data_IF_599796234084
#
_entry.id   IF_599796234084
#
_cell.length_a   1.000
_cell.length_b   1.000
_cell.length_c   1.000
_cell.angle_alpha   90.00
_cell.angle_beta   90.00
_cell.angle_gamma   90.00
#
_symmetry.space_group_name_H-M   'P 1'
#
loop_
_entity.id
_entity.type
_entity.pdbx_description
1 polymer ?
#
# COMPACT_ATOMS: atom_id res chain seq x y z
N UNK A 1 26.99 -7.13 -2.02
CA UNK A 1 26.00 -6.13 -1.52
C UNK A 1 25.75 -4.96 -2.47
N UNK A 2 25.23 -4.58 -3.85
CA UNK A 2 25.55 -3.67 -4.74
C UNK A 2 24.82 -2.15 -4.13
N UNK A 3 25.70 -0.95 -4.03
CA UNK A 3 25.45 0.12 -3.82
C UNK A 3 23.92 0.54 -4.17
N UNK A 4 23.05 -0.30 -4.96
CA UNK A 4 22.12 0.36 -5.13
C UNK A 4 20.86 -0.09 -4.74
N UNK A 5 20.90 -1.73 -4.39
CA UNK A 5 20.61 -2.62 -3.15
C UNK A 5 20.24 -1.21 -1.62
N UNK A 6 21.74 -0.97 -1.27
CA UNK A 6 21.45 -0.25 -0.65
C UNK A 6 20.44 1.12 -0.33
N UNK A 7 20.28 1.94 -1.48
CA UNK A 7 19.83 2.90 -1.56
C UNK A 7 18.36 2.79 -1.80
N UNK A 8 17.83 1.92 -2.12
CA UNK A 8 16.43 1.11 -2.50
C UNK A 8 16.54 1.44 -1.22
N UNK A 9 16.64 0.32 -0.14
CA UNK A 9 16.16 0.10 1.04
C UNK A 9 16.33 0.98 1.95
N UNK A 10 17.30 2.48 1.98
CA UNK A 10 17.40 3.66 2.20
C UNK A 10 15.95 4.15 1.93
N UNK A 11 15.56 4.50 1.09
CA UNK A 11 14.55 5.32 0.02
C UNK A 11 13.21 4.61 0.74
N UNK A 12 12.82 3.55 0.98
CA UNK A 12 11.88 2.99 1.51
C UNK A 12 11.79 2.71 2.83
N UNK A 13 12.74 3.00 3.59
CA UNK A 13 12.91 3.39 5.53
C UNK A 13 12.50 4.85 5.37
N UNK A 14 13.04 5.34 4.67
CA UNK A 14 12.91 6.85 4.77
C UNK A 14 11.55 7.37 4.44
N UNK A 15 10.52 7.12 3.46
CA UNK A 15 9.16 6.96 2.94
C UNK A 15 8.40 6.38 3.87
N UNK A 16 8.28 5.41 4.67
CA UNK A 16 7.82 5.23 5.82
C UNK A 16 8.02 5.77 6.40
N UNK A 17 9.13 6.13 7.60
CA UNK A 17 9.20 7.08 8.40
C UNK A 17 8.72 8.96 8.48
N UNK A 18 8.54 9.32 6.74
CA UNK A 18 7.75 10.26 7.05
C UNK A 18 6.42 9.85 6.91
N UNK A 19 5.69 8.80 6.74
CA UNK A 19 4.34 8.54 6.64
C UNK A 19 4.08 8.80 7.94
N UNK A 20 4.60 7.83 8.95
CA UNK A 20 4.39 7.71 10.39
C UNK A 20 4.69 9.10 11.22
N UNK A 21 5.78 10.02 10.66
CA UNK A 21 5.81 10.65 11.17
C UNK A 21 4.86 12.26 11.31
N UNK A 22 4.57 12.02 9.30
CA UNK A 22 3.35 12.91 9.24
C UNK A 22 2.32 12.79 9.76
N UNK A 23 1.80 11.63 10.14
CA UNK A 23 0.66 10.92 10.76
C UNK A 23 0.43 11.25 12.43
N UNK A 24 1.41 11.07 13.12
CA UNK A 24 1.87 11.42 14.41
C UNK A 24 1.58 12.92 14.63
N UNK A 25 2.21 13.80 13.55
CA UNK A 25 1.66 15.10 14.00
C UNK A 25 0.30 15.57 13.16
N UNK A 26 -0.41 14.73 12.15
CA UNK A 26 -1.58 15.02 12.06
C UNK A 26 -2.69 15.46 13.27
N UNK A 27 -3.42 16.55 12.43
CA UNK A 27 -4.65 17.52 14.52
C UNK A 27 -5.63 16.85 13.41
N UNK A 28 -6.11 16.48 12.34
CA UNK A 28 -7.41 15.80 11.60
C UNK A 28 -7.56 14.69 11.86
N UNK A 29 -9.46 13.93 12.29
CA UNK A 29 -9.74 12.60 12.29
C UNK A 29 -9.49 12.27 11.43
N UNK A 30 -9.29 12.02 9.94
CA UNK A 30 -8.97 11.19 8.74
C UNK A 30 -7.62 11.95 8.24
N UNK A 31 -7.01 10.24 8.21
CA UNK A 31 -5.49 10.57 7.68
C UNK A 31 -5.44 10.05 6.16
N UNK A 32 -4.63 10.63 5.32
CA UNK A 32 -4.67 10.22 3.72
C UNK A 32 -3.55 10.16 3.47
N UNK A 33 -3.03 9.32 2.75
CA UNK A 33 -1.46 9.39 2.34
C UNK A 33 -1.59 9.48 0.26
N UNK A 34 -0.45 10.90 -0.32
CA UNK A 34 -0.37 11.22 -1.60
C UNK A 34 0.95 11.40 -1.64
N UNK A 35 1.17 10.23 -2.76
CA UNK A 35 2.66 10.28 -3.26
C UNK A 35 2.75 11.89 -3.78
N UNK A 36 3.77 12.17 -3.61
CA UNK A 36 4.52 13.71 -4.08
C UNK A 36 4.90 13.79 -5.40
N UNK A 37 4.65 12.47 -5.98
CA UNK A 37 5.17 12.69 -7.64
C UNK A 37 3.61 13.06 -8.67
N UNK A 38 2.65 13.11 -7.59
CA UNK A 38 1.09 13.52 -8.20
C UNK A 38 0.76 12.52 -9.14
N UNK A 39 1.25 11.41 -9.11
CA UNK A 39 0.71 9.92 -10.01
C UNK A 39 -0.84 9.75 -9.84
N UNK A 40 -1.36 9.77 -8.53
CA UNK A 40 -2.44 9.84 -8.22
C UNK A 40 -3.26 11.54 -8.20
N UNK A 41 -4.14 12.11 -8.85
CA UNK A 41 -4.69 13.65 -9.06
C UNK A 41 -5.31 14.26 -7.72
N UNK A 42 -4.73 14.98 -6.74
CA UNK A 42 -4.91 15.84 -5.30
C UNK A 42 -6.83 15.79 -5.78
N UNK A 43 -7.34 15.98 -6.85
CA UNK A 43 -8.99 16.13 -7.19
C UNK A 43 -9.43 15.03 -6.93
N UNK A 44 -8.65 13.64 -7.10
CA UNK A 44 -9.52 12.58 -6.22
C UNK A 44 -9.64 12.39 -4.77
N UNK A 45 -8.56 13.10 -4.29
CA UNK A 45 -8.80 12.76 -2.87
C UNK A 45 -10.54 13.20 -2.26
N UNK A 46 -11.04 13.85 -2.15
CA UNK A 46 -12.81 14.01 -1.85
C UNK A 46 -13.24 12.41 -2.11
N UNK A 47 -13.25 11.90 -3.03
CA UNK A 47 -13.79 11.04 -2.95
C UNK A 47 -13.64 9.93 -2.31
N UNK A 48 -12.17 9.89 -1.61
CA UNK A 48 -11.74 9.05 -0.86
C UNK A 48 -11.98 9.05 0.79
N UNK A 49 -12.25 10.76 0.89
CA UNK A 49 -12.58 11.42 2.03
C UNK A 49 -14.22 10.79 2.07
N UNK A 50 -15.06 10.76 1.20
CA UNK A 50 -16.28 10.16 0.85
C UNK A 50 -16.42 8.99 1.04
N UNK A 51 -16.03 8.42 0.63
CA UNK A 51 -15.90 6.60 1.05
C UNK A 51 -15.71 6.40 2.14
N UNK A 52 -14.67 7.34 3.02
CA UNK A 52 -14.52 6.88 4.46
C UNK A 52 -15.72 7.26 4.88
N UNK A 53 -16.41 8.59 5.48
CA UNK A 53 -17.30 9.13 5.79
C UNK A 53 -18.50 8.53 5.56
N UNK A 54 -18.94 8.08 4.76
CA UNK A 54 -19.96 7.56 3.94
C UNK A 54 -20.09 6.20 4.71
N UNK A 55 -19.27 5.52 5.77
CA UNK A 55 -19.07 4.39 5.97
C UNK A 55 -18.99 2.82 5.19
N UNK A 56 -18.61 3.28 3.48
CA UNK A 56 -17.86 2.41 2.35
C UNK A 56 -17.40 1.40 2.91
N UNK A 57 -16.04 1.62 3.85
CA UNK A 57 -15.00 0.72 4.41
C UNK A 57 -14.37 1.88 5.38
N UNK A 58 -13.83 0.87 6.34
CA UNK A 58 -12.69 1.70 7.56
C UNK A 58 -11.71 2.37 6.95
N UNK A 59 -10.89 1.47 5.74
CA UNK A 59 -9.61 1.42 5.14
C UNK A 59 -10.18 1.68 4.04
N UNK A 60 -10.19 2.96 3.33
CA UNK A 60 -9.98 3.22 1.59
C UNK A 60 -8.58 3.04 0.81
N UNK A 61 -8.60 1.97 0.22
CA UNK A 61 -7.13 1.56 -0.63
C UNK A 61 -7.13 2.18 -2.12
N UNK A 62 -6.31 3.01 -2.55
CA UNK A 62 -6.50 2.96 -4.22
C UNK A 62 -6.00 1.98 -4.80
N UNK A 63 -6.39 1.79 -6.12
CA UNK A 63 -6.24 0.97 -7.28
C UNK A 63 -5.89 1.32 -8.01
N UNK A 64 -4.96 1.06 -8.59
CA UNK A 64 -4.20 1.79 -10.30
C UNK A 64 -4.51 0.68 -11.43
N UNK A 65 -5.02 -0.77 -11.04
CA UNK A 65 -4.65 -1.62 -12.05
C UNK A 65 -6.02 -1.66 -12.94
N UNK A 66 -7.09 -0.56 -13.05
CA UNK A 66 -8.24 -0.41 -13.81
C UNK A 66 -7.94 0.28 -15.02
N UNK A 67 -7.01 0.52 -15.88
CA UNK A 67 -6.57 1.41 -17.13
C UNK A 67 -5.90 0.33 -17.67
N UNK A 68 -5.88 0.61 -19.21
CA UNK A 68 -4.91 -0.17 -20.00
C UNK A 68 -3.67 0.38 -20.09
N UNK A 69 -2.26 0.15 -19.85
CA UNK A 69 -1.27 0.27 -20.08
C UNK A 69 -0.42 0.10 -21.10
N UNK A 70 0.05 0.70 -22.03
CA UNK A 70 1.11 0.78 -23.34
C UNK A 70 1.75 0.39 -23.84
N UNK A 71 2.31 -1.09 -23.36
CA UNK A 71 3.23 -1.78 -24.43
C UNK A 71 3.63 -3.63 -24.06
N UNK A 72 2.48 -3.84 -25.03
CA UNK A 72 1.92 -5.62 -24.93
C UNK A 72 2.74 -6.55 -24.24
N UNK A 73 3.90 -6.42 -24.41
CA UNK A 73 5.17 -8.30 -23.73
C UNK A 73 5.27 -7.76 -22.77
N UNK A 74 5.69 -7.19 -22.14
CA UNK A 74 5.74 -6.66 -20.46
C UNK A 74 4.50 -6.45 -19.85
N UNK A 75 3.46 -6.47 -20.17
CA UNK A 75 2.36 -6.13 -19.79
C UNK A 75 1.87 -7.49 -18.98
N UNK A 76 1.85 -8.40 -20.04
CA UNK A 76 1.81 -9.91 -19.37
C UNK A 76 1.82 -10.11 -18.33
N UNK A 77 3.28 -10.30 -17.91
CA UNK A 77 4.15 -10.97 -17.10
C UNK A 77 3.94 -10.33 -15.87
N UNK A 78 3.75 -9.23 -16.09
CA UNK A 78 3.04 -7.81 -14.73
C UNK A 78 1.69 -8.02 -14.29
N UNK A 79 0.90 -8.25 -15.19
CA UNK A 79 -0.56 -8.64 -15.22
C UNK A 79 -0.26 -10.00 -13.89
N UNK A 80 0.54 -10.72 -14.57
CA UNK A 80 -0.20 -12.18 -13.96
C UNK A 80 0.77 -12.40 -12.69
N UNK A 81 1.92 -11.14 -12.95
CA UNK A 81 2.27 -11.41 -11.00
C UNK A 81 1.22 -10.65 -10.20
N UNK A 82 0.79 -9.31 -11.15
CA UNK A 82 -0.15 -8.72 -10.05
C UNK A 82 -1.48 -9.54 -9.18
N UNK A 83 -2.01 -9.83 -10.27
CA UNK A 83 -2.98 -10.64 -9.97
C UNK A 83 -2.58 -11.58 -9.14
N UNK A 84 -1.43 -12.96 -8.97
CA UNK A 84 -1.33 -13.57 -8.37
C UNK A 84 -0.56 -12.88 -7.01
N UNK A 85 -0.59 -11.71 -6.96
CA UNK A 85 -0.29 -11.24 -5.54
C UNK A 85 -1.59 -10.56 -5.20
N UNK A 86 -2.32 -9.82 -5.76
CA UNK A 86 -3.97 -9.57 -5.34
C UNK A 86 -4.46 -11.20 -5.09
N UNK A 87 -4.53 -12.11 -5.32
CA UNK A 87 -5.35 -13.31 -4.60
C UNK A 87 -4.66 -13.70 -3.32
N UNK A 88 -3.53 -13.85 -3.54
CA UNK A 88 -2.55 -13.87 -2.39
C UNK A 88 -2.75 -13.13 -1.34
N UNK A 89 -2.88 -11.76 -1.16
CA UNK A 89 -2.74 -11.11 -0.47
C UNK A 89 -4.72 -10.62 0.10
N UNK A 90 -5.45 -10.96 -0.96
CA UNK A 90 -6.72 -11.12 -0.71
C UNK A 90 -6.84 -11.91 0.28
N UNK A 91 -6.52 -13.71 0.06
CA UNK A 91 -6.35 -14.96 1.17
C UNK A 91 -6.33 -14.46 2.20
N UNK A 92 -4.65 -14.02 2.32
CA UNK A 92 -4.04 -13.72 3.69
C UNK A 92 -5.01 -12.53 4.67
N UNK A 93 -5.63 -11.54 4.12
CA UNK A 93 -6.20 -10.47 4.92
C UNK A 93 -7.77 -10.74 5.25
N UNK A 94 -8.05 -11.74 4.09
CA UNK A 94 -9.31 -12.25 4.14
C UNK A 94 -10.43 -11.63 3.35
N UNK A 95 -9.92 -10.76 2.80
CA UNK A 95 -10.91 -9.52 2.09
C UNK A 95 -10.34 -8.87 0.43
N UNK A 96 -10.95 -8.67 -0.08
CA UNK A 96 -10.69 -8.63 -1.21
C UNK A 96 -9.31 -7.60 -2.00
N UNK A 97 -8.48 -7.57 -2.21
CA UNK A 97 -7.49 -6.46 -2.39
C UNK A 97 -6.84 -7.15 -3.59
N UNK A 98 -7.35 -5.54 -4.88
CA UNK A 98 -6.82 -5.62 -6.10
C UNK A 98 -5.25 -4.83 -6.45
N UNK A 99 -5.05 -4.04 -5.70
CA UNK A 99 -3.78 -3.23 -5.16
C UNK A 99 -3.02 -3.40 -4.10
N UNK A 100 -2.21 -3.76 -3.54
CA UNK A 100 -0.82 -3.79 -2.62
C UNK A 100 0.01 -2.48 -2.42
N UNK A 101 0.15 -2.14 -3.80
CA UNK A 101 1.27 -1.04 -4.17
C UNK A 101 0.74 0.39 -4.20
N UNK A 102 -0.20 0.43 -3.84
CA UNK A 102 -0.75 2.31 -4.12
C UNK A 102 -0.29 2.44 -2.92
N UNK A 103 0.04 3.95 -3.15
CA UNK A 103 0.67 4.97 -2.04
C UNK A 103 -0.45 5.14 -1.15
N UNK A 104 -1.64 5.53 -2.18
CA UNK A 104 -3.22 6.27 -1.69
C UNK A 104 -3.60 5.24 -0.85
N UNK A 105 -3.88 5.60 0.48
CA UNK A 105 -4.79 4.98 1.86
C UNK A 105 -5.06 6.23 2.39
N UNK A 106 -6.45 5.83 2.84
CA UNK A 106 -7.00 6.56 3.78
C UNK A 106 -7.85 6.04 4.76
N UNK A 107 -7.90 6.22 6.16
CA UNK A 107 -8.46 5.79 7.28
C UNK A 107 -8.55 7.17 7.79
N UNK A 108 -9.18 6.37 9.36
CA UNK A 108 -9.11 7.66 10.53
C UNK A 108 -8.12 7.29 11.13
N UNK A 109 -7.89 8.26 12.21
CA UNK A 109 -7.09 8.70 12.98
C UNK A 109 -6.85 7.65 13.85
N UNK A 110 -8.04 7.52 14.59
CA UNK A 110 -8.42 6.36 15.89
C UNK A 110 -7.72 4.99 15.47
N UNK A 111 -8.14 4.60 13.93
CA UNK A 111 -7.82 3.62 13.88
C UNK A 111 -6.51 3.21 13.35
N UNK A 112 -5.74 4.10 12.70
CA UNK A 112 -4.17 4.30 12.61
C UNK A 112 -3.69 4.04 13.92
N UNK A 113 -4.12 5.34 15.19
CA UNK A 113 -3.74 4.50 16.37
C UNK A 113 -3.41 3.40 16.74
N UNK A 114 -4.71 3.05 17.03
CA UNK A 114 -5.02 1.09 16.99
C UNK A 114 -4.04 0.45 16.43
N UNK A 115 -3.53 0.73 15.09
CA UNK A 115 -2.57 -0.36 14.45
C UNK A 115 -1.32 -0.01 14.88
N UNK A 116 -1.16 1.67 15.19
CA UNK A 116 0.56 1.76 15.65
C UNK A 116 0.83 1.41 16.82
N UNK A 117 -0.14 1.30 18.06
CA UNK A 117 0.16 0.36 19.28
C UNK A 117 0.38 -0.97 19.02
N UNK A 118 -0.05 -1.97 17.47
CA UNK A 118 0.18 -3.12 17.40
C UNK A 118 1.86 -3.37 16.45
N UNK A 119 1.88 -2.47 16.37
CA UNK A 119 2.67 -2.23 15.19
C UNK A 119 4.06 -3.53 15.18
N UNK A 120 4.59 -3.80 16.87
CA UNK A 120 5.85 -4.63 17.33
C UNK A 120 5.07 -6.23 16.46
N UNK A 121 3.77 -6.59 16.31
CA UNK A 121 3.19 -7.88 15.89
C UNK A 121 3.94 -8.24 14.82
N UNK A 122 4.30 -6.88 13.72
CA UNK A 122 4.71 -7.39 12.22
C UNK A 122 6.15 -7.11 12.27
N UNK A 123 6.68 -6.10 13.68
CA UNK A 123 8.01 -6.12 13.58
C UNK A 123 8.64 -4.76 12.16
N UNK A 124 9.74 -5.18 11.72
CA UNK A 124 10.34 -4.17 11.10
C UNK A 124 10.49 -4.88 9.69
N UNK A 125 9.58 -5.81 9.60
CA UNK A 125 9.83 -6.54 8.04
C UNK A 125 9.21 -5.62 6.89
N UNK A 126 8.57 -4.74 7.06
CA UNK A 126 7.61 -4.18 5.70
C UNK A 126 8.59 -2.96 5.23
N UNK A 127 9.33 -3.10 3.95
CA UNK A 127 10.42 -2.37 3.67
C UNK A 127 9.24 -0.92 2.34
N UNK A 128 8.18 -1.16 2.11
CA UNK A 128 7.37 -0.29 1.73
C UNK A 128 6.22 0.34 2.69
N UNK A 129 6.52 0.30 3.68
CA UNK A 129 5.54 1.11 4.90
C UNK A 129 3.46 1.06 4.25
N UNK A 130 3.48 0.20 3.31
CA UNK A 130 1.90 0.22 3.15
C UNK A 130 1.52 -1.00 3.46
N UNK A 131 2.43 -2.45 3.72
CA UNK A 131 1.58 -3.63 4.16
C UNK A 131 1.57 -3.34 5.84
N UNK A 132 2.13 -2.80 6.73
CA UNK A 132 1.95 -2.31 8.05
C UNK A 132 -0.06 -1.97 8.26
N UNK A 133 -0.22 -0.92 7.38
CA UNK A 133 -0.78 -0.46 7.36
C UNK A 133 -2.28 -1.33 6.97
N UNK A 134 -2.18 -2.03 5.70
CA UNK A 134 -3.01 -3.34 5.33
C UNK A 134 -3.29 -4.33 6.23
N UNK A 135 -2.17 -4.87 6.45
CA UNK A 135 -2.56 -5.95 7.77
C UNK A 135 -2.61 -5.86 8.90
N UNK A 136 -2.35 -4.42 9.13
CA UNK A 136 -2.78 -3.70 10.74
C UNK A 136 -4.39 -3.69 11.29
N UNK A 137 -4.59 -3.19 9.51
CA UNK A 137 -6.43 -2.70 9.52
C UNK A 137 -6.70 -4.09 9.26
N UNK A 138 -6.34 -5.12 8.42
CA UNK A 138 -7.01 -6.79 8.81
C UNK A 138 -6.84 -7.60 9.91
N UNK A 139 -6.12 -7.26 10.57
CA UNK A 139 -6.00 -7.71 12.02
C UNK A 139 -6.53 -6.99 12.91
N UNK A 140 -6.92 -6.34 13.06
CA UNK A 140 -8.47 -5.01 13.82
C UNK A 140 -10.01 -5.41 13.19
N UNK A 141 -9.84 -6.47 12.09
CA UNK A 141 -11.52 -6.74 11.29
C UNK A 141 -11.60 -5.33 10.64
N UNK A 142 -11.24 -4.37 10.27
CA UNK A 142 -11.59 -3.11 9.76
C UNK A 142 -11.41 -3.13 7.79
N UNK A 143 -13.18 -2.80 7.80
CA UNK A 143 -13.45 -3.48 6.70
C UNK A 143 -12.38 -2.86 5.24
N UNK A 144 -12.00 -2.97 4.15
CA UNK A 144 -10.93 -2.43 3.51
C UNK A 144 -11.68 -2.32 1.64
N UNK A 145 -11.72 -1.50 1.69
CA UNK A 145 -12.82 -1.29 0.28
C UNK A 145 -11.52 -1.09 -0.79
N UNK A 146 -11.64 -1.33 -1.86
CA UNK A 146 -10.81 -0.63 -3.14
C UNK A 146 -11.06 0.03 -4.12
N UNK A 147 -10.59 1.20 -4.13
CA UNK A 147 -10.96 2.82 -4.53
C UNK A 147 -10.51 2.87 -6.00
N UNK A 148 -10.99 2.46 -7.40
CA UNK A 148 -9.76 3.11 -8.87
C UNK A 148 -9.86 4.58 -8.54
N UNK A 149 -8.27 4.89 -8.86
CA UNK A 149 -7.89 5.99 -9.14
C UNK A 149 -7.19 5.83 -10.99
N UNK A 150 -7.45 6.99 -11.63
CA UNK A 150 -6.89 7.65 -12.46
C UNK A 150 -5.66 7.89 -12.68
N UNK A 151 -4.90 6.63 -12.61
CA UNK A 151 -3.10 7.08 -12.63
C UNK A 151 -2.36 7.77 -13.36
N UNK A 152 -2.03 9.23 -13.29
CA UNK A 152 -0.91 9.93 -14.39
C UNK A 152 0.17 9.51 -14.63
N UNK A 153 0.42 9.42 -15.62
CA UNK A 153 2.30 9.29 -15.99
C UNK A 153 2.85 10.34 -15.29
N UNK A 154 3.98 10.19 -15.09
CA UNK A 154 5.26 10.44 -14.07
C UNK A 154 6.15 11.80 -14.83
N UNK A 155 5.20 12.89 -14.68
CA UNK A 155 6.16 14.05 -14.96
C UNK A 155 7.71 14.47 -14.62
N UNK A 156 7.87 13.92 -13.35
CA UNK A 156 9.57 14.17 -12.96
C UNK A 156 10.09 13.12 -12.76
N UNK A 157 11.23 12.74 -12.49
CA UNK A 157 11.74 11.51 -11.97
C UNK A 157 11.79 10.32 -12.36
N UNK A 158 13.02 9.42 -12.29
CA UNK A 158 12.65 7.86 -12.92
C UNK A 158 11.90 6.92 -12.21
N UNK A 159 11.11 5.72 -12.52
CA UNK A 159 10.55 4.75 -11.49
C UNK A 159 11.88 4.16 -11.49
N UNK A 160 11.93 3.87 -9.71
CA UNK A 160 13.15 3.26 -8.96
C UNK A 160 12.83 1.75 -8.52
N UNK A 161 11.64 1.21 -9.48
CA UNK A 161 11.20 0.14 -9.42
C UNK A 161 12.05 -1.12 -9.82
N UNK A 162 12.86 -1.76 -9.44
CA UNK A 162 13.44 -2.90 -9.58
C UNK A 162 12.77 -4.28 -10.13
N UNK A 163 11.97 -4.73 -10.95
CA UNK A 163 11.00 -5.32 -10.78
C UNK A 163 11.12 -6.98 -10.02
N UNK A 164 12.18 -7.34 -10.61
CA UNK A 164 12.67 -9.28 -9.89
C UNK A 164 13.32 -8.88 -8.30
N UNK A 165 13.33 -7.92 -7.93
CA UNK A 165 13.41 -7.81 -6.46
C UNK A 165 12.83 -7.58 -5.34
N UNK A 166 11.85 -6.02 -6.25
CA UNK A 166 10.36 -5.92 -5.55
C UNK A 166 9.87 -7.40 -5.54
N UNK A 167 9.25 -8.04 -6.42
CA UNK A 167 8.49 -9.52 -6.64
C UNK A 167 9.25 -10.10 -5.41
N UNK A 168 10.54 -10.36 -5.62
CA UNK A 168 11.06 -11.54 -4.39
C UNK A 168 10.75 -10.75 -3.15
N UNK A 169 10.64 -9.26 -2.71
CA UNK A 169 10.63 -8.52 -1.38
C UNK A 169 9.12 -9.44 -0.98
N UNK A 170 7.84 -9.03 -2.32
CA UNK A 170 6.48 -9.26 -2.17
C UNK A 170 6.24 -10.54 -1.85
N UNK A 171 7.25 -11.03 -2.20
CA UNK A 171 6.42 -12.90 -2.01
C UNK A 171 7.31 -12.98 -0.64
N UNK A 172 8.21 -12.77 -0.06
CA UNK A 172 8.90 -12.87 1.31
C UNK A 172 8.13 -12.06 2.32
N UNK A 173 7.32 -11.05 2.00
CA UNK A 173 6.19 -10.25 2.65
C UNK A 173 4.63 -11.28 2.96
N UNK A 174 4.94 -11.86 1.96
CA UNK A 174 3.71 -12.71 1.59
C UNK A 174 3.73 -13.77 2.66
N UNK A 175 4.51 -14.66 2.46
CA UNK A 175 4.96 -15.51 3.53
C UNK A 175 5.49 -15.48 5.16
N UNK A 176 5.73 -14.35 4.93
CA UNK A 176 6.26 -13.83 6.49
C UNK A 176 4.66 -13.32 7.05
N UNK A 177 3.33 -12.49 6.39
CA UNK A 177 2.22 -12.31 7.10
C UNK A 177 1.62 -13.47 7.01
N UNK A 178 1.86 -14.94 6.42
CA UNK A 178 1.08 -16.00 5.95
C UNK A 178 1.01 -16.16 7.43
N UNK A 179 2.47 -16.69 7.75
CA UNK A 179 3.17 -17.01 9.35
C UNK A 179 1.99 -16.62 10.35
N UNK A 180 2.14 -15.16 10.34
CA UNK A 180 2.05 -14.32 11.18
C UNK A 180 0.43 -14.01 11.34
N UNK A 181 -0.39 -14.18 10.45
CA UNK A 181 -2.24 -14.21 10.27
C UNK A 181 -2.39 -15.33 9.93
N UNK A 182 -2.23 -16.22 9.55
CA UNK A 182 -2.89 -17.39 9.23
C UNK A 182 -2.66 -18.97 10.27
N UNK A 183 -1.25 -18.79 10.62
CA UNK A 183 -0.23 -19.99 11.67
C UNK A 183 0.19 -19.07 12.79
N UNK A 184 -1.32 -18.70 13.72
CA UNK A 184 -0.27 -18.33 14.59
C UNK A 184 -1.60 -18.98 15.83
#
# INVERSE_FOLDING_TARGET
MSLESTLTDICCKRQRHLVRLGFARATGDVLMILDADLTVPPEDLPRFYDALVSGKGDFINGVRLVYPMEQEAMRLANLIANKFFSLAFSWLLGQPIKDTLCGTKVLWKSDYERIAAHRHYFGDVDPFGDFDLLFGAAKQGLKIVDLPIRYRDRTYGTTQIQRWKHGVLLLRMAIFACRRIKFV
#
